data_IF_195672660812
#
_entry.id   IF_195672660812
#
_cell.length_a   1.000
_cell.length_b   1.000
_cell.length_c   1.000
_cell.angle_alpha   90.00
_cell.angle_beta   90.00
_cell.angle_gamma   90.00
#
_symmetry.space_group_name_H-M   'P 1'
#
loop_
_entity.id
_entity.type
_entity.pdbx_description
1 polymer ?
#
# COMPACT_ATOMS: atom_id res chain seq x y z
N UNK A 1 67.14 7.50 -53.51
CA UNK A 1 66.55 5.91 -53.01
C UNK A 1 66.82 6.56 -51.61
N UNK A 2 65.87 7.40 -51.01
CA UNK A 2 64.22 7.52 -50.88
C UNK A 2 63.51 6.45 -50.56
N UNK A 3 63.23 6.44 -49.27
CA UNK A 3 61.60 6.70 -48.22
C UNK A 3 60.79 5.60 -48.82
N UNK A 4 61.14 4.07 -47.82
CA UNK A 4 60.31 3.75 -48.26
C UNK A 4 60.71 2.07 -46.88
N UNK A 5 61.01 2.62 -45.60
CA UNK A 5 61.22 1.42 -44.77
C UNK A 5 60.53 1.90 -43.14
N UNK A 6 59.46 2.84 -42.90
CA UNK A 6 59.12 3.13 -41.70
C UNK A 6 57.35 3.36 -42.04
N UNK A 7 57.30 2.78 -43.06
CA UNK A 7 55.81 2.57 -43.24
C UNK A 7 54.80 1.25 -43.26
N UNK A 8 55.18 0.29 -42.46
CA UNK A 8 54.57 -1.08 -42.25
C UNK A 8 54.34 -1.70 -41.22
N UNK A 9 54.83 -0.93 -39.92
CA UNK A 9 54.20 -1.95 -38.71
C UNK A 9 52.92 -1.39 -37.57
N UNK A 10 52.64 -0.03 -38.03
CA UNK A 10 51.54 0.74 -37.33
C UNK A 10 49.86 0.16 -38.22
N UNK A 11 49.83 -0.53 -38.63
CA UNK A 11 48.34 -0.68 -39.50
C UNK A 11 48.07 -2.35 -39.22
N UNK A 12 48.15 -2.80 -37.83
CA UNK A 12 46.96 -3.69 -37.47
C UNK A 12 46.92 -3.78 -36.10
N UNK A 13 45.99 -2.65 -35.84
CA UNK A 13 45.63 -2.71 -34.51
C UNK A 13 44.55 -1.61 -34.61
N UNK A 14 43.36 -1.98 -35.61
CA UNK A 14 42.28 -1.21 -35.40
C UNK A 14 41.31 -2.03 -36.38
N UNK A 15 40.99 -3.10 -36.15
CA UNK A 15 40.04 -3.71 -36.43
C UNK A 15 39.37 -4.70 -35.90
N UNK A 16 39.69 -4.85 -34.04
CA UNK A 16 38.79 -5.48 -33.20
C UNK A 16 37.58 -4.71 -33.14
N UNK A 17 36.41 -4.40 -34.75
CA UNK A 17 34.92 -3.64 -33.89
C UNK A 17 34.84 -4.97 -33.25
N UNK A 18 33.84 -5.20 -32.15
CA UNK A 18 33.42 -5.82 -31.64
C UNK A 18 31.97 -6.26 -32.08
N UNK A 19 31.69 -7.22 -32.95
CA UNK A 19 31.14 -8.12 -32.52
C UNK A 19 30.96 -8.71 -31.48
N UNK A 20 30.23 -7.86 -30.14
CA UNK A 20 29.90 -8.75 -29.50
C UNK A 20 28.86 -8.96 -29.34
N UNK A 21 28.22 -10.22 -29.78
CA UNK A 21 27.44 -11.29 -29.83
C UNK A 21 25.96 -10.85 -29.17
N UNK A 22 24.82 -10.26 -29.75
CA UNK A 22 23.98 -9.61 -29.77
C UNK A 22 23.01 -10.72 -28.05
N UNK A 23 23.79 -10.33 -27.56
CA UNK A 23 22.52 -11.08 -26.10
C UNK A 23 21.61 -11.06 -26.06
N UNK A 24 20.82 -12.00 -25.86
CA UNK A 24 19.35 -12.25 -25.86
C UNK A 24 18.61 -11.80 -24.96
N UNK A 25 18.29 -10.66 -24.51
CA UNK A 25 17.99 -9.52 -23.26
C UNK A 25 16.13 -9.48 -23.20
N UNK A 26 15.59 -10.04 -24.25
CA UNK A 26 14.03 -10.48 -23.87
C UNK A 26 14.06 -11.12 -22.82
N UNK A 27 14.40 -11.66 -22.09
CA UNK A 27 14.14 -12.77 -21.25
C UNK A 27 14.84 -12.13 -19.50
N UNK A 28 15.51 -11.05 -19.52
CA UNK A 28 16.25 -10.50 -18.25
C UNK A 28 15.43 -9.66 -17.37
N UNK A 29 13.88 -9.25 -17.73
CA UNK A 29 12.86 -9.24 -17.30
C UNK A 29 11.47 -10.40 -17.71
N UNK A 30 10.88 -11.17 -16.92
CA UNK A 30 9.80 -11.74 -17.32
C UNK A 30 8.67 -11.87 -16.56
N UNK A 31 9.06 -11.99 -15.61
CA UNK A 31 8.14 -12.13 -14.51
C UNK A 31 8.25 -10.56 -13.43
N UNK A 32 7.09 -10.17 -12.66
CA UNK A 32 6.85 -9.84 -11.37
C UNK A 32 8.34 -9.51 -10.23
N UNK A 33 9.43 -11.05 -10.58
CA UNK A 33 10.28 -10.53 -9.74
C UNK A 33 11.10 -8.70 -8.87
N UNK A 34 11.66 -8.48 -9.86
CA UNK A 34 11.77 -7.15 -9.96
C UNK A 34 11.26 -5.80 -9.54
N UNK A 35 9.62 -6.14 -9.50
CA UNK A 35 9.05 -5.14 -9.20
C UNK A 35 8.68 -5.10 -7.59
N UNK A 36 7.94 -6.56 -7.58
CA UNK A 36 7.84 -7.24 -6.31
C UNK A 36 8.86 -6.61 -4.84
N UNK A 37 10.57 -6.45 -5.80
CA UNK A 37 11.56 -6.20 -4.99
C UNK A 37 11.80 -5.21 -4.82
N UNK A 38 11.26 -4.30 -5.79
CA UNK A 38 11.30 -2.60 -5.58
C UNK A 38 10.36 -2.25 -4.54
N UNK A 39 8.99 -3.04 -4.57
CA UNK A 39 7.66 -2.90 -3.70
C UNK A 39 8.14 -3.47 -1.82
N UNK A 40 9.06 -4.12 -1.95
CA UNK A 40 9.41 -4.71 -0.96
C UNK A 40 10.29 -3.52 0.24
N UNK A 41 11.31 -3.12 -1.05
CA UNK A 41 12.45 -2.01 -0.48
C UNK A 41 11.01 -0.90 -0.41
N UNK A 42 10.92 -0.58 -1.05
CA UNK A 42 9.27 0.76 -0.73
C UNK A 42 8.89 0.59 0.70
N UNK A 43 8.60 -0.78 0.95
CA UNK A 43 7.89 -1.28 2.13
C UNK A 43 8.79 -0.72 3.22
N UNK A 44 9.95 -1.57 3.33
CA UNK A 44 11.05 -1.15 4.56
C UNK A 44 11.48 0.54 4.42
N UNK A 45 11.09 1.56 3.52
CA UNK A 45 11.85 2.56 3.43
C UNK A 45 10.35 3.15 4.21
N UNK A 46 9.41 2.65 3.90
CA UNK A 46 8.03 3.46 4.48
C UNK A 46 8.06 2.92 6.15
N UNK A 47 8.62 2.06 6.53
CA UNK A 47 8.59 1.11 7.84
C UNK A 47 10.20 2.62 8.80
N UNK A 48 11.17 2.37 7.83
CA UNK A 48 12.16 3.36 8.24
C UNK A 48 11.79 4.69 8.82
N UNK A 49 10.62 5.53 7.74
CA UNK A 49 10.56 7.04 7.90
C UNK A 49 9.23 7.06 8.44
N UNK A 50 8.57 6.01 8.77
CA UNK A 50 7.83 5.95 9.64
C UNK A 50 6.48 6.48 9.68
N UNK A 51 5.97 6.51 8.12
CA UNK A 51 5.05 6.69 7.21
C UNK A 51 3.70 6.31 7.86
N UNK A 52 2.65 7.03 8.21
CA UNK A 52 1.44 6.16 8.80
C UNK A 52 0.37 5.48 7.99
N UNK A 53 -0.09 4.76 8.63
CA UNK A 53 -1.08 3.98 6.78
C UNK A 53 -1.65 4.45 5.61
N UNK A 54 -2.25 5.72 6.03
CA UNK A 54 -3.05 6.29 5.27
C UNK A 54 -2.00 7.05 3.92
N UNK A 55 -0.80 7.50 4.19
CA UNK A 55 0.29 7.93 3.70
C UNK A 55 1.28 6.68 2.99
N UNK A 56 1.41 5.87 3.61
CA UNK A 56 1.89 4.32 2.89
C UNK A 56 0.99 3.90 1.89
N UNK A 57 -0.29 4.15 2.04
CA UNK A 57 -1.31 3.53 0.84
C UNK A 57 -1.31 4.37 -0.39
N UNK A 58 -1.03 6.09 -0.05
CA UNK A 58 -0.58 7.04 -0.89
C UNK A 58 0.19 6.62 -2.05
N UNK A 59 1.21 6.43 -1.06
CA UNK A 59 2.89 6.24 -1.87
C UNK A 59 3.20 5.00 -2.57
N UNK A 60 2.66 3.74 -2.59
CA UNK A 60 2.20 2.86 -2.97
C UNK A 60 1.53 2.95 -4.37
N UNK A 61 0.21 3.78 -4.02
CA UNK A 61 -0.77 3.95 -5.29
C UNK A 61 -0.11 4.85 -6.72
N UNK A 62 0.76 5.68 -6.06
CA UNK A 62 1.32 6.33 -7.19
C UNK A 62 2.50 5.80 -7.59
N UNK A 63 3.64 4.97 -6.86
CA UNK A 63 4.32 4.06 -7.36
C UNK A 63 4.22 3.49 -8.33
N UNK A 64 2.97 2.34 -7.93
CA UNK A 64 2.58 1.37 -8.69
C UNK A 64 1.76 1.78 -9.88
N UNK A 65 1.12 2.58 -10.16
CA UNK A 65 0.43 3.44 -11.18
C UNK A 65 1.03 4.30 -12.28
N UNK A 66 2.66 4.72 -11.56
CA UNK A 66 3.75 5.05 -12.70
C UNK A 66 4.23 4.07 -13.53
N UNK A 67 4.39 2.27 -12.62
CA UNK A 67 5.01 0.90 -13.66
C UNK A 67 3.51 0.71 -14.47
N UNK A 68 2.57 0.60 -13.85
CA UNK A 68 0.99 0.55 -14.59
C UNK A 68 0.57 1.24 -15.91
N UNK A 69 1.03 2.52 -15.55
CA UNK A 69 1.14 3.28 -17.52
C UNK A 69 2.46 3.02 -18.48
N UNK A 70 3.46 2.61 -18.08
CA UNK A 70 4.12 2.00 -18.91
C UNK A 70 3.21 0.90 -19.63
N UNK A 71 3.53 -0.13 -18.69
CA UNK A 71 2.45 -1.44 -19.06
C UNK A 71 1.17 -1.06 -20.31
N UNK A 72 0.56 -0.35 -19.83
CA UNK A 72 -0.56 -0.45 -20.72
C UNK A 72 -0.46 1.11 -22.37
N UNK A 73 0.40 1.78 -22.38
CA UNK A 73 1.22 2.13 -23.07
C UNK A 73 1.86 1.32 -24.57
N UNK A 74 2.21 0.09 -23.91
CA UNK A 74 3.08 -0.95 -24.88
C UNK A 74 2.16 -2.34 -25.02
N UNK A 75 1.09 -2.43 -24.34
CA UNK A 75 0.10 -3.59 -24.50
C UNK A 75 -1.41 -3.08 -24.60
N UNK A 76 -2.13 -3.45 -25.92
CA UNK A 76 -3.46 -2.63 -26.07
C UNK A 76 -4.06 -4.01 -25.06
N UNK A 77 -3.71 -4.94 -24.51
CA UNK A 77 -4.61 -5.51 -23.40
C UNK A 77 -4.71 -4.80 -22.24
N UNK A 78 -4.04 -3.65 -22.54
CA UNK A 78 -4.42 -2.76 -20.98
C UNK A 78 -4.28 -1.61 -21.08
N UNK A 79 -5.67 -0.80 -20.29
CA UNK A 79 -6.07 0.32 -20.68
C UNK A 79 -5.70 1.77 -20.08
N UNK A 80 -4.76 2.69 -20.30
CA UNK A 80 -3.89 3.55 -19.23
C UNK A 80 -5.45 3.69 -18.17
N UNK A 81 -5.03 4.14 -17.06
CA UNK A 81 -5.97 4.77 -15.82
C UNK A 81 -5.81 6.00 -15.93
N UNK A 82 -4.95 7.07 -16.67
CA UNK A 82 -4.98 8.29 -17.15
C UNK A 82 -6.34 8.51 -17.44
N UNK A 83 -7.09 9.97 -17.51
CA UNK A 83 -7.87 9.90 -17.85
C UNK A 83 -9.25 8.98 -17.52
N UNK A 84 -9.45 8.23 -16.73
CA UNK A 84 -10.44 7.28 -15.82
C UNK A 84 -10.66 8.13 -14.62
N UNK A 85 -9.05 8.15 -13.96
CA UNK A 85 -8.84 8.34 -12.56
C UNK A 85 -9.41 10.22 -12.25
N UNK A 86 -9.97 10.63 -11.08
CA UNK A 86 -10.39 11.71 -11.17
C UNK A 86 -8.81 12.62 -10.78
N UNK A 87 -9.50 13.99 -11.66
CA UNK A 87 -8.32 15.24 -11.79
C UNK A 87 -7.23 14.45 -12.83
N UNK A 88 -6.99 13.36 -13.03
CA UNK A 88 -5.79 13.00 -14.49
C UNK A 88 -6.57 13.26 -15.50
N UNK A 89 -5.53 13.76 -16.46
CA UNK A 89 -5.62 13.82 -18.11
C UNK A 89 -5.42 12.94 -18.84
N UNK A 90 -5.80 12.39 -19.51
CA UNK A 90 -5.35 11.47 -20.80
C UNK A 90 -4.76 12.02 -21.64
N UNK A 91 -3.77 10.90 -21.30
CA UNK A 91 -2.30 10.89 -21.82
C UNK A 91 -1.78 10.03 -22.91
N UNK A 92 -1.34 9.99 -23.77
CA UNK A 92 -0.61 8.47 -24.30
C UNK A 92 0.42 8.38 -24.87
N UNK A 93 1.38 7.77 -24.10
CA UNK A 93 2.61 7.10 -23.96
C UNK A 93 3.58 6.66 -25.60
N UNK A 94 3.85 7.27 -26.17
CA UNK A 94 4.97 6.64 -27.73
C UNK A 94 6.10 6.15 -27.14
N UNK A 95 6.51 4.88 -26.62
CA UNK A 95 8.00 4.52 -26.58
C UNK A 95 8.36 4.44 -28.04
N UNK A 96 9.52 4.69 -27.87
CA UNK A 96 10.73 4.56 -28.90
C UNK A 96 11.23 2.85 -28.82
N UNK A 97 11.41 2.36 -30.45
CA UNK A 97 11.82 1.10 -30.61
C UNK A 97 13.47 0.80 -29.89
N UNK A 98 13.83 1.54 -29.32
CA UNK A 98 14.88 1.19 -27.90
C UNK A 98 14.70 0.93 -26.56
N UNK A 99 13.10 1.12 -26.43
CA UNK A 99 12.53 1.27 -24.87
C UNK A 99 12.59 -0.41 -24.87
N UNK A 100 13.06 -1.15 -23.79
CA UNK A 100 12.75 -2.10 -23.20
C UNK A 100 12.10 -1.86 -21.92
N UNK A 101 10.44 -2.07 -22.57
CA UNK A 101 9.74 -1.89 -21.61
C UNK A 101 9.15 -2.21 -20.50
N UNK A 102 9.53 -3.59 -20.08
CA UNK A 102 9.65 -4.15 -18.39
C UNK A 102 10.92 -3.35 -17.64
N UNK A 103 11.94 -2.60 -18.42
CA UNK A 103 12.80 -1.84 -17.61
C UNK A 103 12.40 -0.64 -17.27
N UNK A 104 11.62 -0.18 -18.33
CA UNK A 104 10.90 0.91 -18.39
C UNK A 104 10.08 1.75 -17.32
N UNK A 105 9.18 0.21 -16.99
CA UNK A 105 7.79 -0.25 -15.90
C UNK A 105 8.68 -0.06 -14.75
N UNK A 106 10.18 -0.51 -14.39
CA UNK A 106 10.61 -0.98 -12.93
C UNK A 106 11.05 0.40 -12.97
N UNK A 107 11.90 1.22 -13.71
CA UNK A 107 12.36 2.79 -13.82
C UNK A 107 11.28 3.48 -13.21
N UNK A 108 9.72 3.56 -14.06
CA UNK A 108 8.79 4.27 -14.00
C UNK A 108 8.47 3.97 -12.04
N UNK A 109 8.58 3.20 -11.64
CA UNK A 109 8.32 2.72 -10.09
C UNK A 109 9.15 3.15 -9.19
N UNK A 110 10.63 3.17 -9.51
CA UNK A 110 11.58 3.66 -8.52
C UNK A 110 11.73 4.74 -8.69
N UNK A 111 11.41 5.80 -9.64
CA UNK A 111 11.48 7.24 -10.07
C UNK A 111 10.43 7.86 -8.89
N UNK A 112 8.93 7.58 -8.98
CA UNK A 112 7.90 7.76 -8.62
C UNK A 112 7.99 7.27 -6.96
N UNK A 113 8.71 5.92 -6.79
CA UNK A 113 8.49 5.79 -5.48
C UNK A 113 9.45 6.56 -4.53
N UNK A 114 10.62 6.90 -4.97
CA UNK A 114 11.61 7.40 -4.49
C UNK A 114 11.23 8.82 -4.29
N UNK A 115 10.48 9.22 -5.14
CA UNK A 115 10.37 11.01 -5.35
C UNK A 115 8.85 11.07 -3.91
N UNK A 116 8.06 10.05 -3.52
CA UNK A 116 7.25 10.08 -2.69
C UNK A 116 8.05 9.75 -0.64
N UNK A 117 8.90 9.49 -0.66
CA UNK A 117 9.92 8.98 0.50
C UNK A 117 10.34 10.03 1.29
N UNK A 118 11.05 10.15 2.31
CA UNK A 118 12.29 10.59 2.48
C UNK A 118 13.74 10.13 2.65
N UNK A 119 13.86 9.12 3.42
CA UNK A 119 15.44 8.51 3.16
C UNK A 119 15.55 7.86 1.21
N UNK A 120 15.76 8.85 0.69
CA UNK A 120 16.04 8.66 -1.14
C UNK A 120 16.98 7.53 -1.33
N UNK A 121 17.95 7.32 -0.72
CA UNK A 121 18.98 7.11 -0.44
C UNK A 121 19.10 5.55 -0.76
N UNK A 122 17.82 5.28 0.64
CA UNK A 122 18.09 3.44 0.73
C UNK A 122 17.46 2.85 -0.98
N UNK A 123 16.22 4.02 -1.24
CA UNK A 123 15.39 3.02 -2.79
C UNK A 123 16.91 3.51 -3.61
N UNK A 124 17.09 4.26 -3.77
CA UNK A 124 18.63 4.97 -4.72
C UNK A 124 19.56 3.60 -4.75
N UNK A 125 20.13 3.31 -3.81
CA UNK A 125 21.41 1.80 -3.40
C UNK A 125 20.30 0.63 -3.66
N UNK A 126 19.23 0.32 -3.85
CA UNK A 126 18.85 -1.22 -3.93
C UNK A 126 18.34 -0.63 -5.90
N UNK A 127 18.11 0.48 -6.41
CA UNK A 127 17.76 1.00 -7.32
C UNK A 127 18.94 0.54 -8.16
N UNK A 128 19.93 1.07 -8.22
CA UNK A 128 21.24 0.88 -8.76
C UNK A 128 21.93 -0.32 -8.29
N UNK A 129 21.47 -0.86 -7.35
CA UNK A 129 22.38 -2.48 -7.46
C UNK A 129 21.34 -3.65 -8.55
N UNK A 130 19.85 -3.27 -8.24
CA UNK A 130 19.46 -3.97 -9.43
C UNK A 130 19.71 -3.31 -10.94
N UNK A 131 19.58 -2.24 -11.12
CA UNK A 131 19.99 -1.52 -12.43
C UNK A 131 21.60 -2.17 -12.90
N UNK A 132 22.47 -2.11 -11.79
CA UNK A 132 23.84 -3.28 -12.23
C UNK A 132 23.74 -4.58 -12.92
N UNK A 133 22.30 -5.17 -12.14
CA UNK A 133 22.47 -7.14 -12.22
C UNK A 133 21.54 -6.76 -13.59
N UNK A 134 21.20 -5.91 -14.33
CA UNK A 134 20.08 -6.06 -15.17
C UNK A 134 20.85 -6.15 -16.28
N UNK A 135 21.77 -5.22 -16.62
CA UNK A 135 23.35 -4.82 -17.44
C UNK A 135 23.94 -5.55 -17.63
N UNK A 136 24.38 -6.77 -16.45
CA UNK A 136 24.82 -7.82 -16.31
C UNK A 136 24.10 -8.85 -17.02
N UNK A 137 22.97 -8.86 -17.20
CA UNK A 137 22.14 -9.82 -18.16
C UNK A 137 22.31 -9.10 -19.65
N UNK A 138 22.89 -8.49 -20.50
CA UNK A 138 23.45 -8.08 -21.43
C UNK A 138 22.39 -7.06 -22.49
N UNK A 139 21.27 -6.33 -21.22
CA UNK A 139 20.76 -5.03 -22.11
C UNK A 139 21.85 -4.09 -22.16
N UNK A 140 21.67 -3.90 -23.76
CA UNK A 140 22.73 -2.89 -24.64
C UNK A 140 22.37 -1.24 -23.79
N UNK A 141 23.70 -0.68 -23.59
CA UNK A 141 23.24 0.61 -22.90
C UNK A 141 22.30 1.70 -23.26
N UNK A 142 22.26 1.68 -24.77
CA UNK A 142 21.56 2.82 -25.26
C UNK A 142 19.99 2.20 -25.46
N UNK A 143 19.65 0.73 -24.91
CA UNK A 143 18.41 0.55 -24.87
C UNK A 143 18.38 0.43 -23.10
N UNK A 144 18.93 0.55 -22.46
CA UNK A 144 18.91 0.82 -20.95
C UNK A 144 18.73 2.15 -20.63
N UNK A 145 19.41 3.14 -21.58
CA UNK A 145 19.07 4.95 -21.07
C UNK A 145 18.26 4.96 -21.50
N UNK A 146 17.55 4.41 -23.06
CA UNK A 146 16.02 4.57 -23.36
C UNK A 146 15.09 4.15 -22.34
N UNK A 147 15.49 2.98 -22.18
CA UNK A 147 14.10 2.58 -21.28
C UNK A 147 14.07 3.49 -19.58
N UNK A 148 15.15 3.56 -19.38
CA UNK A 148 15.41 4.90 -17.98
C UNK A 148 14.76 6.15 -18.10
N UNK A 149 14.91 6.26 -19.17
CA UNK A 149 14.10 7.87 -19.81
C UNK A 149 12.83 7.99 -19.84
N UNK A 150 11.87 7.03 -20.85
CA UNK A 150 10.80 6.32 -20.77
C UNK A 150 10.14 6.63 -19.88
N UNK A 151 10.70 5.46 -18.82
CA UNK A 151 10.24 5.29 -17.26
C UNK A 151 10.21 6.74 -16.66
N UNK A 152 11.24 7.51 -16.84
CA UNK A 152 11.10 8.94 -15.76
C UNK A 152 9.91 9.76 -16.88
N UNK A 153 9.54 9.61 -18.08
CA UNK A 153 8.87 10.49 -18.89
C UNK A 153 7.47 10.11 -18.45
N UNK A 154 7.36 8.98 -18.41
CA UNK A 154 5.86 8.54 -17.70
C UNK A 154 5.57 8.80 -16.36
N UNK A 155 6.69 8.73 -15.28
CA UNK A 155 6.67 9.02 -14.29
C UNK A 155 6.83 11.16 -13.52
N UNK A 156 7.06 11.49 -14.83
CA UNK A 156 6.96 12.59 -14.53
C UNK A 156 5.46 13.38 -14.35
N UNK A 157 4.83 12.49 -15.47
CA UNK A 157 3.70 13.21 -15.66
C UNK A 157 2.37 12.09 -14.42
N UNK A 158 2.76 11.12 -13.86
CA UNK A 158 2.48 10.55 -12.54
C UNK A 158 2.46 11.85 -11.04
N UNK A 159 3.91 12.52 -11.02
CA UNK A 159 4.41 13.06 -10.31
C UNK A 159 3.71 14.37 -10.41
N UNK A 160 3.40 14.86 -11.36
CA UNK A 160 2.29 16.11 -11.82
C UNK A 160 1.03 16.21 -11.13
N UNK A 161 0.61 14.97 -11.66
CA UNK A 161 -0.88 14.41 -11.29
C UNK A 161 -0.78 14.24 -9.56
N UNK A 162 0.56 13.44 -8.49
CA UNK A 162 0.39 13.48 -7.25
C UNK A 162 0.74 14.66 -6.37
N UNK A 163 1.49 15.66 -7.40
CA UNK A 163 1.60 16.91 -6.81
C UNK A 163 -0.17 18.25 -6.39
N UNK A 164 -1.15 17.31 -6.94
CA UNK A 164 -2.05 18.57 -7.46
C UNK A 164 -3.26 17.37 -6.29
N UNK A 165 -2.94 16.43 -5.85
CA UNK A 165 -4.17 15.84 -4.50
C UNK A 165 -4.38 16.46 -3.60
N UNK A 166 -3.87 17.53 -2.89
CA UNK A 166 -4.00 18.93 -2.00
C UNK A 166 -3.06 17.87 -0.61
N UNK A 167 -2.35 17.05 -0.65
CA UNK A 167 -1.68 15.89 0.32
C UNK A 167 -0.14 17.46 0.96
N UNK A 168 0.45 17.25 -0.27
CA UNK A 168 1.23 19.22 0.25
C UNK A 168 0.53 20.23 1.22
N UNK A 169 -0.45 20.67 0.47
CA UNK A 169 -1.64 21.43 1.15
C UNK A 169 -1.88 21.45 2.85
N UNK A 170 -2.12 19.78 2.55
CA UNK A 170 -2.33 19.16 3.80
C UNK A 170 -1.59 18.98 5.13
N UNK A 171 -0.48 19.53 4.66
CA UNK A 171 0.62 19.28 5.63
C UNK A 171 0.94 20.41 6.84
N UNK A 172 -0.03 21.71 6.06
CA UNK A 172 -0.26 23.02 7.11
C UNK A 172 -1.19 22.93 7.57
N UNK A 173 -2.62 22.20 7.88
CA UNK A 173 -3.66 22.04 8.26
C UNK A 173 -3.67 22.23 9.26
N UNK A 174 -4.61 22.68 10.46
CA UNK A 174 -4.93 22.53 11.95
C UNK A 174 -4.69 21.23 12.50
N UNK A 175 -3.75 21.22 13.29
CA UNK A 175 -3.96 20.11 14.00
C UNK A 175 -4.86 19.44 14.64
N UNK A 176 -5.36 18.63 14.92
CA UNK A 176 -6.77 17.65 15.63
C UNK A 176 -6.88 18.68 17.30
N UNK A 177 -7.71 19.13 17.31
CA UNK A 177 -8.02 19.49 18.22
C UNK A 177 -8.93 18.74 19.66
N UNK A 178 -8.29 18.45 20.40
CA UNK A 178 -9.00 17.10 21.96
C UNK A 178 -10.15 17.95 22.32
N UNK A 179 -11.06 17.36 22.38
CA UNK A 179 -12.40 17.79 23.38
C UNK A 179 -12.26 17.61 24.72
N UNK A 180 -12.72 18.08 25.92
CA UNK A 180 -13.24 17.30 27.05
C UNK A 180 -14.58 17.01 26.93
N UNK A 181 -15.49 16.60 26.04
CA UNK A 181 -16.41 15.90 25.57
C UNK A 181 -16.85 14.40 25.89
N UNK A 182 -17.65 14.30 26.65
CA UNK A 182 -17.69 12.69 26.93
C UNK A 182 -17.79 11.59 25.40
N UNK A 183 -17.23 10.71 25.38
CA UNK A 183 -17.42 9.98 24.03
C UNK A 183 -16.51 10.05 22.97
N UNK A 184 -15.70 11.47 23.37
CA UNK A 184 -15.09 12.05 21.86
C UNK A 184 -13.52 11.66 22.23
N UNK A 185 -12.98 10.74 21.29
CA UNK A 185 -11.26 10.48 20.94
C UNK A 185 -10.43 11.37 21.75
N UNK A 186 -9.57 10.67 22.19
CA UNK A 186 -8.48 11.21 23.31
C UNK A 186 -7.10 10.27 23.21
N UNK A 187 -5.82 11.05 23.03
CA UNK A 187 -4.54 10.32 22.91
C UNK A 187 -4.86 9.22 23.94
N UNK A 188 -4.11 7.99 23.68
CA UNK A 188 -4.34 7.08 24.68
C UNK A 188 -2.40 6.76 25.35
N UNK A 189 -2.77 6.08 26.23
CA UNK A 189 -1.14 5.62 26.49
C UNK A 189 -0.62 4.46 26.03
N UNK A 190 1.03 4.12 26.12
CA UNK A 190 1.68 5.08 26.61
C UNK A 190 2.20 6.65 26.35
N UNK A 191 1.71 6.77 25.17
CA UNK A 191 2.75 7.49 24.06
C UNK A 191 1.86 9.13 24.05
N UNK A 192 0.50 8.85 24.49
CA UNK A 192 -0.21 10.33 24.18
C UNK A 192 -0.63 11.04 22.72
N UNK A 193 0.27 10.75 21.49
CA UNK A 193 0.38 11.01 20.57
C UNK A 193 -0.51 11.88 19.68
N UNK A 194 -0.25 12.45 19.38
CA UNK A 194 -1.11 14.04 18.46
C UNK A 194 -1.69 12.74 16.95
N UNK A 195 -3.20 13.05 17.07
CA UNK A 195 -4.02 12.18 15.75
C UNK A 195 -3.10 12.14 14.75
N UNK A 196 -3.68 11.02 14.62
CA UNK A 196 -2.91 10.86 12.73
C UNK A 196 -3.45 11.02 11.47
N UNK A 197 -3.04 12.27 10.75
CA UNK A 197 -4.15 12.57 9.63
C UNK A 197 -5.28 13.08 9.66
N UNK A 198 -5.59 13.87 10.65
CA UNK A 198 -6.99 14.42 10.66
C UNK A 198 -7.77 14.77 9.41
N UNK A 199 -7.06 15.70 8.45
CA UNK A 199 -7.36 16.05 7.68
C UNK A 199 -7.44 15.15 5.88
N UNK A 200 -7.26 13.74 6.60
CA UNK A 200 -7.24 13.05 5.00
C UNK A 200 -8.29 12.67 4.05
N UNK A 201 -9.80 13.05 4.42
CA UNK A 201 -10.62 13.18 4.29
C UNK A 201 -10.44 14.33 2.71
N UNK A 202 -9.84 15.43 2.93
CA UNK A 202 -9.18 16.20 1.80
C UNK A 202 -8.19 15.65 1.05
N UNK A 203 -7.64 15.00 0.80
CA UNK A 203 -6.82 13.96 -0.08
C UNK A 203 -8.16 13.97 -1.32
N UNK A 204 -7.24 14.48 -2.69
CA UNK A 204 -7.98 13.62 -3.83
C UNK A 204 -8.06 12.70 -3.68
N UNK A 205 -9.86 11.91 -4.13
CA UNK A 205 -9.84 9.93 -4.39
C UNK A 205 -9.33 10.31 -5.86
N UNK A 206 -8.62 8.91 -5.95
CA UNK A 206 -8.60 8.71 -7.39
C UNK A 206 -9.78 8.07 -8.53
N UNK A 207 -10.99 7.84 -7.66
CA UNK A 207 -12.42 7.12 -7.83
C UNK A 207 -13.16 7.36 -7.58
N UNK A 208 -13.63 7.72 -6.46
CA UNK A 208 -14.70 7.95 -5.65
C UNK A 208 -15.03 9.28 -5.84
N UNK A 209 -16.50 9.50 -5.69
CA UNK A 209 -17.09 11.33 -6.16
C UNK A 209 -16.75 12.12 -5.25
N UNK A 210 -16.24 11.58 -4.15
CA UNK A 210 -16.22 12.30 -2.48
C UNK A 210 -15.58 11.62 -1.34
N UNK A 211 -15.09 11.89 -0.16
CA UNK A 211 -14.43 10.83 0.50
C UNK A 211 -15.71 10.41 1.64
N UNK A 212 -16.87 10.68 1.75
CA UNK A 212 -17.81 10.62 2.13
C UNK A 212 -18.92 9.67 1.42
N UNK A 213 -18.49 9.62 0.03
CA UNK A 213 -19.61 8.54 -0.83
C UNK A 213 -19.72 6.96 -0.24
N UNK A 214 -18.79 6.46 0.84
CA UNK A 214 -19.39 5.01 1.04
C UNK A 214 -19.32 5.46 3.00
N UNK A 215 -19.72 6.24 3.10
CA UNK A 215 -20.11 6.62 4.68
C UNK A 215 -20.77 5.74 5.50
N UNK A 216 -20.38 5.07 6.38
CA UNK A 216 -21.03 3.68 7.13
C UNK A 216 -22.25 4.15 8.19
N UNK A 217 -22.70 3.05 8.54
CA UNK A 217 -24.01 3.47 9.70
C UNK A 217 -23.15 4.18 10.66
N UNK A 218 -23.73 5.39 11.71
CA UNK A 218 -22.93 5.76 13.05
C UNK A 218 -22.54 4.24 14.21
N UNK A 219 -21.75 4.86 14.98
CA UNK A 219 -21.69 3.31 15.80
C UNK A 219 -22.20 4.41 16.68
N UNK A 220 -22.91 2.69 17.99
CA UNK A 220 -23.87 2.93 18.78
C UNK A 220 -23.68 4.08 19.66
N UNK A 221 -24.38 5.23 20.21
CA UNK A 221 -24.50 6.29 20.64
C UNK A 221 -23.97 6.35 22.20
N UNK A 222 -22.51 6.91 22.86
CA UNK A 222 -22.35 6.96 23.57
C UNK A 222 -23.25 7.31 25.01
N UNK A 223 -23.04 6.12 25.71
CA UNK A 223 -23.41 6.19 27.27
C UNK A 223 -22.78 5.44 28.14
N UNK A 224 -22.98 5.75 29.45
CA UNK A 224 -22.27 5.24 30.95
C UNK A 224 -23.21 4.25 31.43
N UNK A 225 -24.86 4.41 31.00
CA UNK A 225 -25.50 3.56 31.56
C UNK A 225 -25.52 2.18 31.23
N UNK A 226 -25.23 1.56 32.43
CA UNK A 226 -24.85 -0.23 32.23
C UNK A 226 -26.32 -0.61 31.56
N UNK A 227 -25.59 -1.62 30.91
CA UNK A 227 -26.92 -1.72 30.09
C UNK A 227 -27.38 -1.28 28.71
N UNK A 228 -26.78 0.04 28.27
CA UNK A 228 -26.91 0.46 27.22
C UNK A 228 -26.24 -0.06 25.95
N UNK A 229 -26.51 0.52 24.81
CA UNK A 229 -25.77 -0.30 23.67
C UNK A 229 -24.51 0.04 23.74
N UNK A 230 -23.89 0.84 24.02
CA UNK A 230 -22.39 1.53 24.20
C UNK A 230 -21.37 0.68 25.18
N UNK A 231 -22.30 0.35 26.06
CA UNK A 231 -21.72 -0.56 27.37
C UNK A 231 -21.58 -1.81 27.23
N UNK A 232 -22.32 -2.25 26.31
CA UNK A 232 -22.85 -3.85 25.78
C UNK A 232 -21.25 -3.57 24.66
N UNK A 233 -21.22 -3.05 24.11
CA UNK A 233 -20.10 -3.17 23.11
C UNK A 233 -18.82 -3.47 23.85
N UNK A 234 -18.88 -1.89 24.58
CA UNK A 234 -17.39 -1.89 25.32
C UNK A 234 -16.92 -3.32 26.28
N UNK A 235 -18.24 -3.53 26.76
CA UNK A 235 -18.15 -4.70 27.80
C UNK A 235 -17.24 -6.19 27.01
N UNK A 236 -18.28 -6.16 25.49
CA UNK A 236 -17.61 -7.18 24.95
C UNK A 236 -16.01 -7.47 24.40
N UNK A 237 -15.71 -6.37 23.91
CA UNK A 237 -14.71 -5.58 24.13
C UNK A 237 -13.50 -6.40 25.23
N UNK A 238 -13.84 -6.48 26.29
CA UNK A 238 -13.39 -6.10 28.00
C UNK A 238 -13.43 -7.92 28.17
N UNK A 239 -14.62 -8.44 28.08
CA UNK A 239 -15.11 -9.87 27.77
C UNK A 239 -13.72 -10.88 27.38
N UNK A 240 -14.01 -10.73 25.87
CA UNK A 240 -13.23 -10.88 24.98
C UNK A 240 -11.66 -10.98 25.38
N UNK A 241 -11.37 -10.38 25.51
CA UNK A 241 -9.65 -9.92 26.03
C UNK A 241 -9.48 -11.35 27.30
N UNK A 242 -10.26 -11.25 28.17
CA UNK A 242 -10.35 -11.79 29.15
C UNK A 242 -10.30 -13.42 29.04
N UNK A 243 -11.27 -13.89 27.86
CA UNK A 243 -11.15 -15.04 27.55
C UNK A 243 -10.40 -15.52 26.41
N UNK A 244 -9.75 -14.88 25.27
CA UNK A 244 -9.26 -14.84 24.64
C UNK A 244 -8.30 -15.99 24.42
N UNK A 245 -8.30 -17.10 23.40
CA UNK A 245 -7.09 -18.55 23.26
C UNK A 245 -6.39 -17.96 22.71
N UNK A 246 -5.27 -18.57 22.94
CA UNK A 246 -4.48 -18.51 22.17
C UNK A 246 -4.07 -17.94 20.75
N UNK A 247 -5.07 -18.74 20.10
CA UNK A 247 -4.96 -18.46 18.71
C UNK A 247 -5.65 -17.33 18.15
N UNK A 248 -6.43 -16.44 18.91
CA UNK A 248 -7.00 -15.50 18.77
C UNK A 248 -6.07 -14.47 18.87
N UNK A 249 -5.16 -14.54 20.23
CA UNK A 249 -3.95 -13.37 20.49
C UNK A 249 -3.09 -13.54 19.42
N UNK A 250 -2.76 -14.33 18.54
CA UNK A 250 -1.57 -14.97 17.70
C UNK A 250 -2.36 -14.19 16.33
N UNK A 251 -3.56 -14.12 16.35
CA UNK A 251 -4.27 -13.47 15.51
C UNK A 251 -4.22 -12.07 15.16
N UNK A 252 -4.27 -11.50 16.64
CA UNK A 252 -4.52 -10.36 16.97
C UNK A 252 -2.78 -9.61 16.56
N UNK A 253 -1.85 -10.85 17.10
CA UNK A 253 -0.47 -9.82 16.57
C UNK A 253 0.10 -10.17 15.26
N UNK A 254 -0.59 -10.63 14.57
CA UNK A 254 0.08 -11.15 13.00
C UNK A 254 -0.52 -10.08 12.21
N UNK A 255 -2.26 -9.44 12.39
CA UNK A 255 -2.81 -8.30 12.32
C UNK A 255 -2.20 -6.74 12.66
N UNK A 256 -1.83 -6.99 13.43
CA UNK A 256 -1.39 -5.78 14.30
C UNK A 256 -1.12 -4.26 13.59
N UNK A 257 0.27 -4.79 12.38
CA UNK A 257 0.72 -4.00 11.66
C UNK A 257 0.48 -2.48 12.15
N UNK A 258 0.37 -2.12 13.30
CA UNK A 258 0.86 -0.52 13.99
C UNK A 258 2.72 -0.06 14.00
N UNK A 259 2.72 0.66 13.45
CA UNK A 259 3.98 1.27 13.43
C UNK A 259 4.04 1.48 14.65
N UNK A 260 3.39 2.22 15.63
CA UNK A 260 3.27 3.00 16.36
C UNK A 260 3.60 2.43 17.52
N UNK A 261 3.97 1.22 17.56
CA UNK A 261 4.00 0.48 18.54
C UNK A 261 5.44 0.86 19.69
N UNK A 262 5.19 1.61 20.96
CA UNK A 262 6.21 1.58 21.92
C UNK A 262 6.22 1.32 22.79
N UNK A 263 7.54 0.52 22.88
CA UNK A 263 7.80 -0.10 23.82
C UNK A 263 9.05 0.75 25.26
N UNK A 264 8.01 1.29 25.86
CA UNK A 264 8.87 1.70 27.15
C UNK A 264 8.86 0.88 28.36
N UNK A 265 10.41 1.02 28.59
CA UNK A 265 11.20 0.64 29.48
C UNK A 265 12.18 1.09 30.50
N UNK A 266 11.83 1.25 31.62
CA UNK A 266 12.38 2.60 32.45
C UNK A 266 12.59 3.67 31.55
N UNK A 267 13.67 4.43 31.38
CA UNK A 267 13.83 5.90 30.25
C UNK A 267 13.97 5.31 29.32
N UNK A 268 14.01 3.76 28.45
CA UNK A 268 14.47 3.86 27.31
C UNK A 268 12.69 3.83 26.47
N UNK A 269 12.55 4.58 25.69
CA UNK A 269 11.35 4.44 24.37
C UNK A 269 12.14 3.88 23.45
N UNK A 270 11.42 2.93 22.90
CA UNK A 270 11.83 2.23 21.32
C UNK A 270 10.73 1.79 20.35
N UNK A 271 10.46 1.83 19.15
CA UNK A 271 9.34 1.48 18.80
C UNK A 271 9.77 -0.21 17.55
N UNK A 272 8.61 -0.86 17.68
CA UNK A 272 9.16 -1.79 16.74
C UNK A 272 8.54 -1.28 15.41
N UNK A 273 10.08 -1.53 14.71
CA UNK A 273 9.37 -1.76 13.05
C UNK A 273 8.19 -3.01 12.51
N UNK A 274 7.25 -2.23 12.29
CA UNK A 274 6.21 -3.30 11.93
C UNK A 274 5.64 -2.20 10.52
N UNK A 275 5.32 -3.41 9.42
CA UNK A 275 4.56 -3.00 8.30
C UNK A 275 3.24 -2.53 8.55
N UNK A 276 2.71 -1.43 7.67
CA UNK A 276 1.30 -1.19 7.75
C UNK A 276 0.40 -1.78 7.15
N UNK A 277 -1.27 -1.46 7.50
CA UNK A 277 -1.92 -2.65 7.00
C UNK A 277 -1.90 -2.22 5.09
N UNK A 278 -1.48 -1.33 4.59
CA UNK A 278 -1.72 -1.20 3.29
C UNK A 278 -0.19 -1.87 2.66
N UNK A 279 0.68 -2.13 3.42
CA UNK A 279 1.81 -2.69 3.41
C UNK A 279 1.89 -4.39 3.04
N UNK A 280 0.83 -4.80 4.27
CA UNK A 280 0.74 -6.54 4.26
C UNK A 280 -0.16 -6.64 2.88
N UNK A 281 -1.12 -6.09 2.87
CA UNK A 281 -1.81 -5.57 1.78
C UNK A 281 -0.84 -5.92 0.46
N UNK A 282 -0.37 -5.25 0.20
CA UNK A 282 0.64 -5.66 -0.89
C UNK A 282 1.41 -6.41 -1.61
N UNK A 283 1.59 -7.13 0.05
CA UNK A 283 2.67 -8.06 -0.02
C UNK A 283 1.59 -9.29 -0.42
N UNK A 284 0.56 -9.28 0.52
CA UNK A 284 -0.32 -10.54 -0.29
C UNK A 284 -0.19 -10.10 -1.93
N UNK A 285 -0.92 -9.23 -2.25
CA UNK A 285 -0.85 -9.44 -3.88
C UNK A 285 0.46 -9.38 -4.73
N UNK A 286 1.63 -9.53 -3.77
CA UNK A 286 2.91 -9.70 -4.54
C UNK A 286 2.91 -11.06 -4.85
N UNK A 287 2.42 -11.73 -3.43
CA UNK A 287 2.43 -13.28 -2.83
C UNK A 287 1.46 -13.92 -4.07
N UNK A 288 0.34 -13.91 -4.33
CA UNK A 288 -0.80 -14.00 -5.34
C UNK A 288 -0.22 -13.89 -6.38
N UNK A 289 0.31 -12.95 -7.04
CA UNK A 289 1.05 -12.37 -8.47
C UNK A 289 2.19 -13.66 -8.65
N UNK A 290 3.05 -13.92 -7.87
CA UNK A 290 3.78 -14.85 -7.97
C UNK A 290 3.57 -16.68 -8.25
N UNK A 291 2.29 -16.45 -7.37
CA UNK A 291 1.93 -17.72 -7.23
C UNK A 291 1.06 -18.12 -8.28
N UNK A 292 0.07 -17.27 -9.25
CA UNK A 292 -0.67 -17.26 -10.12
C UNK A 292 0.29 -16.85 -11.33
N UNK A 293 1.66 -17.03 -11.77
CA UNK A 293 2.62 -16.71 -12.79
C UNK A 293 2.49 -15.51 -13.35
N UNK A 294 2.18 -14.28 -13.00
CA UNK A 294 1.66 -13.04 -13.39
C UNK A 294 3.49 -12.63 -14.15
N UNK A 295 2.96 -12.37 -15.23
CA UNK A 295 4.13 -11.24 -15.88
C UNK A 295 4.08 -10.12 -15.37
N UNK A 296 5.03 -9.31 -15.77
CA UNK A 296 5.67 -7.40 -15.49
C UNK A 296 4.26 -6.59 -15.39
N UNK A 297 3.78 -7.50 -16.39
CA UNK A 297 2.27 -6.39 -16.61
C UNK A 297 1.10 -6.62 -16.07
N UNK A 298 0.96 -8.08 -15.99
CA UNK A 298 0.15 -8.34 -14.57
C UNK A 298 -0.21 -7.86 -13.45
N UNK A 299 1.42 -7.97 -13.03
CA UNK A 299 1.57 -7.34 -11.77
C UNK A 299 1.75 -5.86 -11.61
N UNK A 300 2.12 -5.39 -12.47
CA UNK A 300 2.03 -3.54 -12.42
C UNK A 300 0.19 -3.04 -12.31
N UNK A 301 -0.72 -4.05 -13.04
CA UNK A 301 -1.79 -4.31 -13.12
C UNK A 301 -2.13 -4.48 -11.42
N UNK A 302 -1.88 -5.51 -10.94
CA UNK A 302 -2.60 -5.86 -9.31
C UNK A 302 -1.58 -4.99 -8.67
N UNK A 303 -0.58 -4.31 -8.42
CA UNK A 303 -0.34 -3.52 -7.25
C UNK A 303 -0.91 -1.92 -8.17
N UNK A 304 -1.18 -1.53 -9.03
CA UNK A 304 -1.75 -0.50 -9.69
C UNK A 304 -3.28 -0.19 -8.49
N UNK A 305 -4.03 -1.37 -9.01
CA UNK A 305 -5.65 -1.52 -8.22
C UNK A 305 -5.05 -1.99 -7.03
N UNK A 306 -4.41 -3.01 -6.28
CA UNK A 306 -4.49 -2.46 -5.18
C UNK A 306 -4.24 -1.72 -4.41
N UNK A 307 -3.42 -1.05 -4.72
CA UNK A 307 -2.94 0.39 -4.19
C UNK A 307 -3.95 1.67 -4.76
N UNK A 308 -4.86 1.36 -5.56
CA UNK A 308 -5.78 2.26 -5.76
C UNK A 308 -7.26 2.06 -4.39
N UNK A 309 -7.38 0.66 -4.44
CA UNK A 309 -8.35 0.39 -3.65
C UNK A 309 -8.33 0.82 -2.36
N UNK A 310 -6.74 0.67 -1.92
CA UNK A 310 -6.21 0.98 -0.58
C UNK A 310 -6.45 2.41 -0.36
N UNK A 311 -6.04 3.48 -1.33
CA UNK A 311 -6.17 4.72 -0.79
C UNK A 311 -7.33 4.75 -0.72
N UNK A 312 -8.14 4.84 -1.18
CA UNK A 312 -9.40 5.06 -1.26
C UNK A 312 -10.38 4.29 0.04
N UNK A 313 -10.11 3.32 0.35
CA UNK A 313 -10.30 2.90 1.59
C UNK A 313 -9.79 3.67 2.73
N UNK A 314 -8.43 3.80 2.64
CA UNK A 314 -7.99 5.13 3.70
C UNK A 314 -8.86 6.49 4.00
N UNK A 315 -8.77 6.71 2.34
CA UNK A 315 -9.92 8.36 2.49
C UNK A 315 -11.05 7.91 3.04
N UNK A 316 -11.77 6.95 2.83
CA UNK A 316 -13.07 6.91 3.80
C UNK A 316 -13.60 6.80 4.43
N UNK A 317 -12.53 5.47 5.41
CA UNK A 317 -12.48 5.38 6.50
C UNK A 317 -12.01 6.91 7.83
N UNK A 318 -10.94 7.16 7.47
CA UNK A 318 -10.63 8.35 7.84
C UNK A 318 -11.45 9.84 8.30
N UNK A 319 -12.68 9.58 6.99
CA UNK A 319 -13.95 10.85 6.91
C UNK A 319 -14.46 10.69 7.75
N UNK A 320 -14.51 9.24 8.08
CA UNK A 320 -15.82 8.43 9.55
C UNK A 320 -14.97 8.97 10.57
N UNK A 321 -13.63 8.57 11.15
CA UNK A 321 -13.27 8.93 12.02
C UNK A 321 -12.87 9.82 12.96
N UNK A 322 -12.81 11.11 11.89
CA UNK A 322 -13.02 12.41 11.89
C UNK A 322 -14.49 12.89 12.22
N UNK A 323 -15.33 12.59 11.66
CA UNK A 323 -16.68 12.95 11.59
C UNK A 323 -17.00 12.35 12.81
N UNK A 324 -17.03 10.72 13.11
CA UNK A 324 -17.36 10.18 14.43
C UNK A 324 -16.55 10.79 16.12
N UNK A 325 -15.31 10.73 15.63
CA UNK A 325 -14.43 11.13 16.76
C UNK A 325 -14.60 10.17 18.21
N UNK A 326 -15.14 9.05 17.72
CA UNK A 326 -14.83 7.98 18.71
C UNK A 326 -14.07 7.80 19.77
N UNK A 327 -14.03 7.55 20.85
CA UNK A 327 -13.29 7.55 22.11
C UNK A 327 -13.11 5.88 21.87
N UNK A 328 -11.97 5.35 22.22
CA UNK A 328 -11.34 4.16 21.97
C UNK A 328 -12.19 3.20 23.33
N UNK A 329 -11.42 2.08 23.04
CA UNK A 329 -12.24 0.82 24.02
C UNK A 329 -11.55 0.87 25.78
N UNK A 330 -9.83 1.38 25.32
CA UNK A 330 -8.84 1.21 26.35
C UNK A 330 -9.91 2.44 27.18
N UNK A 331 -10.05 3.56 26.91
CA UNK A 331 -10.29 5.07 27.51
C UNK A 331 -11.23 4.52 27.83
N UNK A 332 -12.81 4.33 27.44
CA UNK A 332 -13.69 4.16 28.31
C UNK A 332 -14.06 2.91 28.84
N UNK A 333 -13.25 1.76 28.84
CA UNK A 333 -13.02 0.45 29.95
C UNK A 333 -12.49 0.82 31.18
N UNK A 334 -11.65 2.11 31.21
CA UNK A 334 -10.65 2.37 32.55
C UNK A 334 -11.22 2.96 33.07
N UNK A 335 -12.53 4.23 32.17
CA UNK A 335 -13.30 5.24 32.91
C UNK A 335 -14.28 4.30 33.57
N UNK A 336 -15.01 3.52 33.14
CA UNK A 336 -16.23 3.30 33.32
C UNK A 336 -16.23 1.29 33.98
N UNK A 337 -15.85 0.49 33.62
CA UNK A 337 -15.47 -0.96 33.94
C UNK A 337 -14.56 -1.01 34.63
N UNK A 338 -13.12 -0.78 34.22
CA UNK A 338 -12.13 -1.54 35.06
C UNK A 338 -11.03 -0.60 34.68
N UNK A 339 -10.80 0.14 35.81
CA UNK A 339 -9.40 0.95 35.69
C UNK A 339 -8.18 0.55 35.27
N UNK A 340 -7.78 -0.39 35.51
CA UNK A 340 -6.74 -1.93 35.56
C UNK A 340 -6.69 -1.92 33.94
N UNK A 341 -7.81 -2.27 33.46
CA UNK A 341 -7.63 -3.32 32.10
C UNK A 341 -6.58 -2.18 30.90
N UNK A 342 -5.91 -3.29 29.99
CA UNK A 342 -4.95 -2.77 29.21
C UNK A 342 -5.18 -3.79 27.91
N UNK A 343 -5.14 -3.22 26.83
CA UNK A 343 -5.76 -4.44 25.54
C UNK A 343 -4.48 -4.82 25.39
N UNK A 344 -4.61 -5.92 24.57
CA UNK A 344 -3.65 -6.65 24.28
C UNK A 344 -2.72 -6.01 23.20
N UNK A 345 -3.55 -5.54 22.22
CA UNK A 345 -2.24 -4.52 21.34
C UNK A 345 -2.75 -2.94 21.62
N UNK A 346 -1.43 -1.87 21.74
CA UNK A 346 -1.59 -0.83 21.80
C UNK A 346 -2.31 -0.21 21.19
N UNK A 347 -3.24 0.72 21.69
CA UNK A 347 -4.61 1.64 20.52
C UNK A 347 -3.61 2.43 19.71
N UNK A 348 -4.03 2.38 18.51
CA UNK A 348 -3.34 3.24 17.62
C UNK A 348 -4.13 5.23 17.61
N UNK A 349 -3.35 5.93 17.19
CA UNK A 349 -3.16 7.13 17.56
C UNK A 349 -4.44 7.91 16.55
N UNK A 350 -5.37 7.20 16.81
CA UNK A 350 -6.43 8.02 15.74
C UNK A 350 -8.05 7.53 16.41
N UNK A 351 -9.31 8.47 16.24
CA UNK A 351 -10.73 7.81 16.47
C UNK A 351 -10.89 6.63 16.22
N UNK A 352 -11.39 6.03 16.66
CA UNK A 352 -12.04 4.47 16.66
C UNK A 352 -12.87 3.90 15.39
N UNK A 353 -13.87 4.90 15.13
CA UNK A 353 -14.63 4.60 14.02
C UNK A 353 -14.76 4.88 12.65
N UNK A 354 -14.68 4.03 11.65
CA UNK A 354 -14.86 2.56 11.59
C UNK A 354 -13.36 2.30 11.66
N UNK A 355 -13.09 0.76 11.78
CA UNK A 355 -11.68 0.03 12.08
C UNK A 355 -11.13 0.54 10.45
N UNK A 356 -9.82 1.29 10.83
CA UNK A 356 -9.11 1.25 9.26
C UNK A 356 -8.50 -0.33 8.73
N UNK A 357 -8.17 -1.25 9.52
CA UNK A 357 -7.56 -2.64 9.08
C UNK A 357 -9.02 -3.30 8.31
N UNK A 358 -10.48 -3.03 8.49
CA UNK A 358 -11.74 -3.82 8.52
C UNK A 358 -11.88 -2.83 6.64
N UNK A 359 -11.83 -1.97 6.77
CA UNK A 359 -12.02 -0.96 5.44
C UNK A 359 -11.04 -1.42 4.47
N UNK A 360 -9.44 -1.29 4.60
CA UNK A 360 -8.60 -1.26 4.04
C UNK A 360 -8.42 -2.99 3.48
N UNK A 361 -8.55 -3.58 4.56
CA UNK A 361 -8.36 -5.22 4.39
C UNK A 361 -9.64 -5.58 3.44
N UNK A 362 -10.86 -5.90 3.78
CA UNK A 362 -12.32 -5.68 2.50
C UNK A 362 -12.36 -5.22 1.52
N UNK A 363 -11.58 -4.06 1.22
CA UNK A 363 -11.09 -3.23 -0.12
C UNK A 363 -10.23 -4.28 -0.97
N UNK A 364 -9.03 -4.26 -0.19
CA UNK A 364 -8.00 -5.25 -0.56
C UNK A 364 -8.63 -6.29 -1.05
N UNK A 365 -8.73 -7.19 -0.66
CA UNK A 365 -9.56 -8.95 -0.55
C UNK A 365 -10.33 -8.62 -1.89
N UNK A 366 -11.54 -7.76 -1.99
CA UNK A 366 -12.44 -7.86 -3.22
C UNK A 366 -11.33 -7.54 -4.77
N UNK A 367 -10.79 -6.41 -4.55
CA UNK A 367 -9.56 -6.16 -5.85
C UNK A 367 -8.78 -7.30 -5.50
N UNK A 368 -8.43 -8.47 -4.82
CA UNK A 368 -7.68 -9.14 -5.27
C UNK A 368 -8.29 -10.66 -6.01
N UNK A 369 -9.32 -10.56 -5.41
CA UNK A 369 -10.55 -11.33 -5.58
C UNK A 369 -11.20 -11.18 -7.05
N UNK A 370 -11.73 -9.82 -7.23
CA UNK A 370 -11.76 -9.45 -8.75
C UNK A 370 -10.81 -10.16 -9.83
N UNK A 371 -9.42 -10.00 -9.62
CA UNK A 371 -8.23 -10.13 -10.26
C UNK A 371 -7.50 -11.42 -10.62
N UNK A 372 -8.05 -12.55 -9.28
CA UNK A 372 -7.47 -13.64 -9.28
C UNK A 372 -8.82 -15.29 -9.02
N UNK A 373 -9.92 -14.45 -8.72
CA UNK A 373 -10.48 -15.54 -8.00
C UNK A 373 -10.65 -15.47 -6.83
N UNK A 374 -11.74 -15.78 -5.73
CA UNK A 374 -11.94 -14.79 -4.41
C UNK A 374 -11.38 -16.42 -3.67
N UNK A 375 -11.15 -17.57 -3.93
CA UNK A 375 -11.17 -19.01 -3.81
C UNK A 375 -9.84 -19.63 -4.25
N UNK A 376 -8.88 -18.01 -4.07
CA UNK A 376 -7.66 -18.44 -4.22
C UNK A 376 -6.34 -18.77 -3.15
N UNK A 377 -6.24 -20.02 -2.89
CA UNK A 377 -5.23 -20.08 -1.50
C UNK A 377 -3.52 -19.30 -1.50
N UNK A 378 -3.77 -18.59 -0.81
CA UNK A 378 -2.59 -17.52 -0.26
C UNK A 378 -1.98 -18.66 1.07
N UNK A 379 -0.78 -18.17 0.89
CA UNK A 379 0.45 -18.92 1.96
C UNK A 379 1.26 -17.13 2.47
N UNK A 380 0.63 -16.42 3.05
CA UNK A 380 0.99 -15.79 3.83
C UNK A 380 1.95 -15.16 4.56
N UNK A 381 3.15 -15.17 3.94
CA UNK A 381 4.84 -15.12 4.52
C UNK A 381 5.15 -13.45 4.79
N UNK A 382 4.28 -12.69 4.94
CA UNK A 382 4.84 -10.91 4.11
C UNK A 382 5.13 -10.58 6.12
N UNK A 383 4.79 -10.94 6.99
CA UNK A 383 5.14 -11.47 8.33
C UNK A 383 5.82 -11.89 8.61
N UNK A 384 6.92 -12.76 8.52
CA UNK A 384 8.32 -13.55 8.56
C UNK A 384 9.18 -12.83 8.89
N UNK A 385 9.66 -11.53 7.85
CA UNK A 385 10.56 -10.68 8.34
C UNK A 385 10.65 -9.74 9.41
N UNK A 386 9.10 -9.62 9.74
CA UNK A 386 8.88 -9.06 11.42
C UNK A 386 8.41 -9.89 12.32
N UNK A 387 9.50 -11.32 12.03
CA UNK A 387 9.29 -12.45 13.15
C UNK A 387 7.91 -12.93 13.57
N UNK A 388 7.24 -13.46 12.79
CA UNK A 388 5.85 -13.65 12.84
C UNK A 388 5.86 -14.63 12.12
N UNK A 389 5.07 -16.16 12.39
CA UNK A 389 5.24 -17.05 11.39
C UNK A 389 4.29 -16.89 10.28
N UNK A 390 3.83 -18.19 8.91
CA UNK A 390 3.51 -18.27 8.01
C UNK A 390 2.06 -17.93 8.48
N UNK A 391 0.70 -17.62 7.80
CA UNK A 391 -0.30 -18.43 7.77
C UNK A 391 -1.02 -18.58 6.64
N UNK A 392 -2.00 -19.20 6.37
CA UNK A 392 -2.46 -19.71 5.50
C UNK A 392 -3.92 -19.77 5.27
N UNK A 393 -4.64 -19.43 4.12
CA UNK A 393 -5.81 -18.93 4.01
C UNK A 393 -6.69 -19.05 2.17
N UNK A 394 -7.80 -19.67 2.63
CA UNK A 394 -8.44 -20.67 0.94
C UNK A 394 -8.51 -19.45 0.24
N UNK A 395 -9.42 -18.41 1.23
CA UNK A 395 -9.43 -16.89 0.14
C UNK A 395 -9.24 -15.15 0.23
N UNK A 396 -9.32 -15.01 -0.51
CA UNK A 396 -8.62 -13.19 -0.09
C UNK A 396 -9.56 -12.99 0.82
N UNK A 397 -11.12 -13.19 0.62
CA UNK A 397 -12.27 -13.05 1.89
C UNK A 397 -11.82 -13.59 3.13
N UNK A 398 -11.63 -14.44 3.38
CA UNK A 398 -11.22 -15.40 4.33
C UNK A 398 -9.76 -14.66 5.65
N UNK A 399 -8.81 -14.31 4.58
CA UNK A 399 -7.72 -13.41 4.92
C UNK A 399 -8.48 -11.93 5.95
N UNK A 400 -9.08 -10.85 4.71
CA UNK A 400 -10.02 -10.13 5.28
C UNK A 400 -10.83 -9.79 6.55
N UNK A 401 -11.40 -11.36 6.65
CA UNK A 401 -12.50 -11.17 7.78
C UNK A 401 -11.42 -11.42 9.21
N UNK A 402 -10.11 -12.66 9.12
CA UNK A 402 -9.50 -12.48 10.11
C UNK A 402 -8.76 -11.46 10.41
N UNK A 403 -8.46 -10.35 9.18
CA UNK A 403 -7.53 -9.29 9.46
C UNK A 403 -8.80 -8.41 10.16
N UNK A 404 -9.93 -7.90 9.93
CA UNK A 404 -11.40 -7.62 10.69
C UNK A 404 -11.19 -7.76 12.06
N UNK A 405 -11.45 -9.04 12.50
CA UNK A 405 -11.56 -9.70 13.81
C UNK A 405 -10.32 -9.75 14.68
N UNK A 406 -9.19 -9.21 13.91
CA UNK A 406 -8.05 -9.42 14.69
C UNK A 406 -8.30 -8.23 15.90
N UNK A 407 -9.03 -7.25 14.99
CA UNK A 407 -8.99 -5.68 16.38
C UNK A 407 -9.87 -5.78 17.33
N UNK A 408 -10.76 -6.69 17.12
CA UNK A 408 -11.38 -7.21 18.57
C UNK A 408 -10.87 -8.00 19.01
N UNK A 409 -9.94 -9.27 18.84
CA UNK A 409 -8.85 -9.43 19.40
C UNK A 409 -8.00 -8.98 20.10
N UNK A 410 -7.66 -8.07 19.48
CA UNK A 410 -6.58 -6.75 20.00
C UNK A 410 -6.86 -5.61 21.03
N UNK A 411 -8.79 -5.85 21.28
CA UNK A 411 -9.10 -4.98 22.26
C UNK A 411 -9.03 -3.68 21.79
N UNK A 412 -8.84 -2.60 20.63
CA UNK A 412 -8.66 -1.65 20.02
C UNK A 412 -10.29 -1.41 19.41
N UNK A 413 -10.52 -2.32 19.27
CA UNK A 413 -11.62 -1.58 18.04
C UNK A 413 -13.25 -2.72 19.03
N UNK A 414 -14.20 -1.58 18.96
CA UNK A 414 -15.98 -2.28 19.00
C UNK A 414 -16.01 -2.98 17.86
N UNK A 415 -16.94 -4.12 17.91
CA UNK A 415 -17.48 -4.80 17.10
C UNK A 415 -18.34 -4.44 15.84
N UNK A 416 -19.03 -3.19 15.67
CA UNK A 416 -19.66 -1.81 14.72
C UNK A 416 -18.82 -1.36 13.93
N UNK A 417 -17.26 -0.93 14.37
CA UNK A 417 -16.64 -0.72 13.74
C UNK A 417 -15.77 -1.35 12.63
N UNK A 418 -15.85 -2.97 13.01
CA UNK A 418 -15.51 -3.76 12.68
C UNK A 418 -16.25 -4.21 11.11
N UNK A 419 -17.57 -4.88 11.61
CA UNK A 419 -18.50 -5.12 10.83
C UNK A 419 -18.88 -3.97 9.89
N UNK A 420 -18.87 -2.66 9.98
CA UNK A 420 -19.59 -1.27 9.33
C UNK A 420 -18.27 -1.17 7.94
N UNK A 421 -16.89 -1.49 8.87
CA UNK A 421 -15.67 -1.36 7.97
C UNK A 421 -15.86 -2.03 6.86
N UNK A 422 -15.56 -3.70 7.12
CA UNK A 422 -15.88 -4.97 6.37
C UNK A 422 -16.55 -4.30 4.96
N UNK A 423 -17.95 -3.85 5.59
CA UNK A 423 -18.96 -3.45 4.77
C UNK A 423 -18.59 -2.37 3.55
N UNK A 424 -17.96 -1.42 4.60
CA UNK A 424 -17.40 0.01 3.78
C UNK A 424 -16.21 -0.44 2.43
N UNK A 425 -15.44 -1.00 3.16
CA UNK A 425 -14.15 -1.64 2.42
C UNK A 425 -15.28 -2.24 1.04
N UNK A 426 -15.83 -2.94 1.42
CA UNK A 426 -15.93 -4.29 -0.18
C UNK A 426 -16.76 -3.01 -0.62
N UNK A 427 -17.92 -2.45 -0.20
CA UNK A 427 -18.67 -1.82 -1.03
C UNK A 427 -18.17 -0.52 -1.80
N UNK A 428 -17.04 -0.17 -1.51
CA UNK A 428 -16.33 1.06 -1.98
C UNK A 428 -15.45 0.37 -3.07
N UNK A 429 -14.39 -1.02 -2.92
CA UNK A 429 -13.92 -1.19 -3.68
C UNK A 429 -14.71 -2.20 -4.80
N UNK A 430 -15.84 -2.59 -4.56
CA UNK A 430 -16.99 -2.65 -5.88
C UNK A 430 -17.23 -1.77 -6.58
N UNK A 431 -17.22 -0.64 -6.49
CA UNK A 431 -17.87 0.75 -6.97
C UNK A 431 -16.59 1.02 -8.36
N UNK A 432 -15.29 0.92 -7.19
CA UNK A 432 -14.06 1.00 -7.95
C UNK A 432 -13.95 0.51 -9.44
N UNK A 433 -14.40 -0.89 -9.24
CA UNK A 433 -14.59 -1.80 -10.38
C UNK A 433 -15.69 -1.27 -11.58
N UNK A 434 -16.70 -0.42 -11.60
CA UNK A 434 -17.62 0.37 -12.01
C UNK A 434 -16.91 1.30 -12.89
N UNK A 435 -16.21 1.66 -12.45
CA UNK A 435 -15.82 3.20 -13.23
C UNK A 435 -14.43 2.87 -13.65
N UNK A 436 -13.90 2.04 -13.32
CA UNK A 436 -12.46 2.05 -13.92
C UNK A 436 -12.39 0.93 -14.61
N UNK A 437 -11.66 0.47 -16.05
CA UNK A 437 -11.17 -0.91 -16.17
C UNK A 437 -10.16 -0.46 -16.93
N UNK A 438 -9.30 -1.98 -16.52
CA UNK A 438 -7.89 -1.70 -16.85
C UNK A 438 -7.72 -2.83 -17.92
N UNK A 439 -8.91 -3.53 -18.57
CA UNK A 439 -8.74 -4.05 -19.66
C UNK A 439 -9.84 -3.86 -20.52
N UNK A 440 -9.61 -3.94 -21.94
CA UNK A 440 -11.21 -3.51 -23.07
C UNK A 440 -12.26 -4.37 -22.86
N UNK A 441 -13.35 -3.85 -22.56
CA UNK A 441 -14.65 -4.77 -22.73
C UNK A 441 -14.55 -5.75 -23.81
N UNK A 442 -14.69 -7.01 -23.87
CA UNK A 442 -14.96 -8.35 -24.18
C UNK A 442 -16.38 -8.17 -25.04
N UNK A 443 -16.48 -7.82 -25.99
CA UNK A 443 -18.22 -7.45 -26.59
C UNK A 443 -19.03 -9.13 -26.91
N UNK A 444 -17.85 -9.95 -26.27
CA UNK A 444 -18.42 -11.40 -27.03
C UNK A 444 -18.72 -12.26 -25.33
N UNK A 445 -19.23 -11.66 -24.56
CA UNK A 445 -19.77 -12.40 -22.96
C UNK A 445 -20.01 -11.47 -22.31
N UNK A 446 -21.56 -11.22 -22.67
CA UNK A 446 -22.37 -10.95 -21.45
C UNK A 446 -23.82 -11.99 -21.43
#
# INVERSE_FOLDING_TARGET
>A
MRTLKYMLFSGILLIASSCAKQVDYSQAITDGQYISEAQDRITEVIIHDIFSPPVAARIYTYASLAAYEVAASVDPNYLSLMGQLNGSEKVTFTPSEKVYPPLASLAAYYYVGTGLIFSEDMMNEHRDATFAALKEKGIPDDVFEASIAFGKEVGDVIKAYSSKDNYHQSRSFPKFTVTADEGTWQPTPPAYMEAIEPHWSKIRTFVLDSASQFRPLPPPPFSTEPGSEFYKVAKEVYDMDRSATQEQKDIALFWDCNPYKMNVKGHVMFAEKKITPGGHWMSIAAIASKAAGKDWKGIAEVFAMTGISLNEAFISCWEEKYRSNLIRPETYINQHIDEQWVPLLQTPPFPEHTSGHSVASAASAYTLAHLFGDEFHIVDSSEVAYGLPVREYDSFTQAAEEAALSRFYGGIHYRPAIEYGITEGRDLAAFIWTKVDTKPKNVASN
#
